data_IF_771280387551
#
_entry.id   IF_771280387551
#
_cell.length_a   1.000
_cell.length_b   1.000
_cell.length_c   1.000
_cell.angle_alpha   90.00
_cell.angle_beta   90.00
_cell.angle_gamma   90.00
#
_symmetry.space_group_name_H-M   'P 1'
#
loop_
_entity.id
_entity.type
_entity.pdbx_description
1 polymer ?
#
# COMPACT_ATOMS: atom_id res chain seq x y z
N UNK A 1 -21.58 8.32 -15.91
CA UNK A 1 -21.35 8.12 -14.74
C UNK A 1 -20.62 7.37 -14.20
N UNK A 2 -19.40 7.12 -13.40
CA UNK A 2 -18.58 5.98 -13.51
C UNK A 2 -16.84 6.26 -12.49
N UNK A 3 -16.66 7.83 -12.97
CA UNK A 3 -14.93 7.81 -12.38
C UNK A 3 -15.27 8.01 -10.59
N UNK A 4 -16.36 7.84 -9.82
CA UNK A 4 -16.34 8.51 -8.48
C UNK A 4 -16.70 6.90 -7.93
N UNK A 5 -16.92 6.12 -8.11
CA UNK A 5 -17.58 4.64 -8.05
C UNK A 5 -16.21 4.09 -8.08
N UNK A 6 -15.57 3.47 -8.67
CA UNK A 6 -14.07 3.30 -9.18
C UNK A 6 -13.31 3.58 -8.20
N UNK A 7 -13.01 5.32 -7.95
CA UNK A 7 -12.29 5.67 -7.44
C UNK A 7 -12.69 5.78 -5.50
N UNK A 8 -14.55 5.26 -5.39
CA UNK A 8 -14.46 4.91 -3.95
C UNK A 8 -14.00 3.61 -3.65
N UNK A 9 -14.44 2.64 -4.16
CA UNK A 9 -13.91 1.16 -4.37
C UNK A 9 -12.47 0.86 -3.78
N UNK A 10 -11.50 1.57 -5.03
CA UNK A 10 -9.87 1.63 -5.13
C UNK A 10 -9.84 2.50 -3.56
N UNK A 11 -10.38 3.58 -3.00
CA UNK A 11 -9.83 4.29 -1.82
C UNK A 11 -9.94 3.05 -0.63
N UNK A 12 -11.05 2.20 -0.21
CA UNK A 12 -11.86 1.48 0.60
C UNK A 12 -10.43 0.46 0.49
N UNK A 13 -9.76 -0.38 -0.87
CA UNK A 13 -8.48 -1.09 -0.65
C UNK A 13 -7.52 -0.52 -0.38
N UNK A 14 -7.10 0.88 -0.45
CA UNK A 14 -6.15 1.34 -0.15
C UNK A 14 -5.88 1.41 1.29
N UNK A 15 -7.01 1.83 1.86
CA UNK A 15 -7.26 2.31 3.13
C UNK A 15 -7.10 0.83 4.45
N UNK A 16 -7.25 -0.11 4.24
CA UNK A 16 -7.30 -1.74 4.17
C UNK A 16 -6.10 -1.81 4.12
N UNK A 17 -5.41 -1.70 3.35
CA UNK A 17 -3.79 -2.05 2.72
C UNK A 17 -3.16 -1.23 3.89
N UNK A 18 -3.08 -0.10 3.40
CA UNK A 18 -2.36 1.37 4.19
C UNK A 18 -2.37 0.82 6.16
N UNK A 19 -3.58 0.59 6.21
CA UNK A 19 -3.77 0.37 7.87
C UNK A 19 -3.14 -0.69 8.37
N UNK A 20 -3.29 -1.96 7.60
CA UNK A 20 -2.70 -3.28 7.87
C UNK A 20 -1.05 -3.02 7.58
N UNK A 21 -0.78 -2.16 7.05
CA UNK A 21 0.58 -2.11 6.43
C UNK A 21 1.73 -1.48 7.90
N UNK A 22 0.49 -0.34 7.81
CA UNK A 22 0.81 0.66 9.52
C UNK A 22 0.92 0.21 10.68
N UNK A 23 -0.45 -0.57 10.68
CA UNK A 23 -0.17 -1.50 12.16
C UNK A 23 0.91 -2.71 12.48
N UNK A 24 1.34 -2.99 11.47
CA UNK A 24 2.80 -4.05 11.78
C UNK A 24 3.80 -3.00 11.64
N UNK A 25 4.04 -1.88 11.12
CA UNK A 25 4.66 -0.63 11.05
C UNK A 25 5.02 -0.43 12.76
N UNK A 26 3.88 -0.16 13.35
CA UNK A 26 3.85 -0.07 14.89
C UNK A 26 3.99 -1.09 15.52
N UNK A 27 3.65 -2.06 15.42
CA UNK A 27 4.23 -3.23 16.22
C UNK A 27 5.51 -3.11 16.06
N UNK A 28 5.95 -3.43 14.94
CA UNK A 28 8.02 -3.35 14.62
C UNK A 28 8.33 -2.35 15.11
N UNK A 29 7.62 -1.23 15.68
CA UNK A 29 8.09 0.37 15.63
C UNK A 29 9.56 1.17 14.60
N UNK A 30 9.12 0.16 13.88
CA UNK A 30 9.65 1.03 12.37
C UNK A 30 8.88 2.11 11.78
N UNK A 31 9.11 3.25 12.40
CA UNK A 31 8.53 4.73 11.74
C UNK A 31 9.52 5.00 10.96
N UNK A 32 9.74 4.66 9.59
CA UNK A 32 10.27 4.72 9.08
C UNK A 32 9.82 5.69 7.88
N UNK A 33 8.94 5.83 7.12
CA UNK A 33 8.32 6.65 6.55
C UNK A 33 6.31 6.28 6.19
N UNK A 34 5.55 7.32 5.67
CA UNK A 34 4.21 6.95 5.73
C UNK A 34 3.53 6.43 4.42
N UNK A 35 3.14 5.73 4.52
CA UNK A 35 2.06 5.05 3.57
C UNK A 35 1.46 5.82 2.41
N UNK A 36 2.01 6.51 1.42
CA UNK A 36 0.84 7.38 1.06
C UNK A 36 -0.04 6.88 0.34
N UNK A 37 -0.99 7.20 -0.42
CA UNK A 37 -2.28 6.99 -1.61
C UNK A 37 -1.57 6.54 -2.92
N UNK A 38 -0.77 7.62 -3.27
CA UNK A 38 -0.26 7.55 -4.47
C UNK A 38 1.20 6.38 -4.69
N UNK A 39 2.14 5.94 -3.06
CA UNK A 39 2.81 5.09 -3.56
C UNK A 39 2.24 3.27 -3.87
N UNK A 40 0.65 3.44 -2.64
CA UNK A 40 0.21 2.24 -2.91
C UNK A 40 -0.62 1.65 -4.14
N UNK A 41 -0.64 3.22 -5.12
CA UNK A 41 -1.53 3.16 -6.11
C UNK A 41 0.02 2.80 -6.79
N UNK A 42 0.99 3.11 -7.30
CA UNK A 42 1.77 2.63 -8.35
C UNK A 42 2.35 1.06 -7.72
N UNK A 43 2.55 0.42 -6.54
CA UNK A 43 2.66 -0.68 -6.40
C UNK A 43 1.81 -1.62 -6.98
N UNK A 44 0.59 -1.00 -6.74
CA UNK A 44 -0.84 -1.87 -7.11
C UNK A 44 -0.67 -2.02 -8.49
N UNK A 45 -0.56 -0.75 -9.42
CA UNK A 45 -0.37 -0.75 -10.78
C UNK A 45 0.78 -1.99 -11.17
N UNK A 46 1.68 -1.64 -10.39
CA UNK A 46 3.13 -2.64 -10.86
C UNK A 46 2.84 -4.09 -10.57
N UNK A 47 1.95 -4.61 -9.52
CA UNK A 47 1.66 -5.74 -8.92
C UNK A 47 0.76 -6.26 -8.55
N UNK A 48 -0.32 -5.57 -8.69
CA UNK A 48 -1.96 -6.16 -8.59
C UNK A 48 -2.28 -6.05 -7.07
N UNK A 49 -3.60 -5.34 -6.85
CA UNK A 49 -3.95 -5.03 -5.30
C UNK A 49 -4.40 -5.92 -4.77
N UNK A 50 -4.05 -7.59 -4.65
CA UNK A 50 -4.51 -8.35 -4.37
C UNK A 50 -3.39 -9.37 -4.14
N UNK A 51 -2.10 -9.03 -4.42
CA UNK A 51 -0.85 -9.43 -3.72
C UNK A 51 -0.14 -8.65 -2.98
N UNK A 52 -0.78 -6.97 -2.82
CA UNK A 52 -0.01 -6.23 -1.85
C UNK A 52 -1.11 -6.61 -0.55
N UNK A 53 -2.42 -7.12 -0.98
CA UNK A 53 -3.25 -7.45 0.56
C UNK A 53 -2.24 -9.09 0.88
N UNK A 54 -1.69 -9.68 0.21
CA UNK A 54 -0.80 -10.74 1.08
C UNK A 54 0.46 -10.46 1.49
N UNK A 55 1.20 -9.38 1.01
CA UNK A 55 2.52 -9.21 1.96
C UNK A 55 2.24 -8.42 2.76
N UNK A 56 3.63 -8.96 3.96
CA UNK A 56 3.68 -8.11 5.22
C UNK A 56 5.02 -7.05 4.48
N UNK A 57 4.67 -6.27 5.41
CA UNK A 57 5.40 -4.61 6.07
C UNK A 57 6.66 -4.97 5.65
N UNK A 58 7.06 -6.27 5.51
CA UNK A 58 9.10 -6.08 5.32
C UNK A 58 8.86 -6.80 3.49
N UNK A 59 7.79 -6.60 2.91
CA UNK A 59 7.96 -7.00 1.63
C UNK A 59 7.83 -6.40 0.82
N UNK A 60 6.72 -5.17 1.34
CA UNK A 60 6.31 -4.28 0.86
C UNK A 60 6.93 -2.89 0.78
N UNK A 61 7.73 -3.27 1.86
CA UNK A 61 9.63 -1.84 1.75
C UNK A 61 10.08 -2.82 0.92
N UNK A 62 10.55 -3.76 1.14
CA UNK A 62 11.51 -4.30 -0.02
C UNK A 62 11.30 -4.15 -1.17
N UNK A 63 10.13 -4.43 -1.99
CA UNK A 63 9.23 -4.03 -3.05
C UNK A 63 9.56 -2.38 -3.46
N UNK A 64 8.95 -1.41 -2.23
CA UNK A 64 9.36 -0.50 -2.57
C UNK A 64 10.88 0.31 -3.01
N UNK A 65 11.76 -0.31 -2.45
CA UNK A 65 12.92 -0.16 -2.45
C UNK A 65 13.51 -0.17 -3.54
N UNK A 66 13.49 -1.33 -4.09
CA UNK A 66 13.68 -2.19 -5.42
C UNK A 66 12.76 -1.42 -6.69
N UNK A 67 11.90 -0.49 -6.23
CA UNK A 67 10.89 0.30 -7.30
C UNK A 67 11.77 1.63 -7.40
N UNK A 68 12.47 1.88 -6.39
CA UNK A 68 13.32 3.19 -6.37
C UNK A 68 12.11 4.10 -5.82
N UNK A 69 11.26 3.14 -5.03
CA UNK A 69 10.25 5.15 -4.47
C UNK A 69 10.55 5.21 -3.07
N UNK A 70 11.31 4.27 -2.35
CA UNK A 70 12.07 4.52 -0.77
C UNK A 70 13.40 4.99 -1.50
#
# INVERSE_FOLDING_TARGET
MGRTQKYREWMREYFEIAHRLEQEQIRRKRYFWKLTPTLIREVSARLGVERIKKMSYEEFENLCKRLGLL
#
